data_IF_284617383102
#
_entry.id   IF_284617383102
#
_cell.length_a   1.000
_cell.length_b   1.000
_cell.length_c   1.000
_cell.angle_alpha   90.00
_cell.angle_beta   90.00
_cell.angle_gamma   90.00
#
_symmetry.space_group_name_H-M   'P 1'
#
loop_
_entity.id
_entity.type
_entity.pdbx_description
1 polymer ?
#
# COMPACT_ATOMS: atom_id res chain seq x y z
N UNK A 1 9.16 21.49 22.54
CA UNK A 1 9.20 22.56 21.76
C UNK A 1 7.89 21.91 20.69
N UNK A 2 7.43 22.28 20.64
CA UNK A 2 5.65 22.41 19.49
C UNK A 2 6.40 22.65 18.13
N UNK A 3 6.72 21.76 16.87
CA UNK A 3 6.72 22.21 15.40
C UNK A 3 6.46 23.08 15.00
N UNK A 4 6.47 23.81 14.00
CA UNK A 4 5.57 24.59 13.55
C UNK A 4 4.29 24.18 12.72
N UNK A 5 3.79 23.27 12.59
CA UNK A 5 3.05 21.94 11.88
C UNK A 5 2.14 22.24 13.04
N UNK A 6 2.62 21.90 14.33
CA UNK A 6 1.64 21.48 14.99
C UNK A 6 0.74 23.55 15.61
N UNK A 7 2.04 23.89 15.13
CA UNK A 7 1.27 25.41 15.64
C UNK A 7 0.56 26.36 14.43
N UNK A 8 0.90 25.60 13.46
CA UNK A 8 -0.36 25.85 12.18
C UNK A 8 -1.57 25.24 12.38
N UNK A 9 -1.75 24.33 13.45
CA UNK A 9 -2.96 23.54 13.42
C UNK A 9 -2.86 22.20 12.96
N UNK A 10 -1.66 21.50 12.16
CA UNK A 10 -1.97 20.51 12.00
C UNK A 10 -1.40 19.21 12.56
N UNK A 11 -1.73 17.88 12.42
CA UNK A 11 -2.05 16.88 13.23
C UNK A 11 -3.14 16.88 14.70
N UNK A 12 -4.03 17.66 14.58
CA UNK A 12 -5.36 17.85 15.48
C UNK A 12 -6.09 16.72 15.56
N UNK A 13 -6.76 15.93 15.00
CA UNK A 13 -7.41 14.72 14.82
C UNK A 13 -7.31 13.62 14.15
N UNK A 14 -8.53 12.18 14.66
CA UNK A 14 -8.15 11.58 13.97
C UNK A 14 -9.52 11.27 12.81
N UNK A 15 -9.04 10.44 11.93
CA UNK A 15 -9.92 10.37 10.69
C UNK A 15 -10.81 8.67 11.16
N UNK A 16 -10.39 8.46 12.01
CA UNK A 16 -10.90 6.76 12.56
C UNK A 16 -11.30 5.66 11.58
N UNK A 17 -12.09 4.86 11.97
CA UNK A 17 -12.52 3.96 10.66
C UNK A 17 -14.28 3.99 10.89
N UNK A 18 -14.25 3.67 9.39
CA UNK A 18 -15.89 4.17 9.05
C UNK A 18 -16.97 2.80 9.05
N UNK A 19 -17.83 2.50 8.21
CA UNK A 19 -18.52 1.50 8.02
C UNK A 19 -18.04 0.06 8.03
N UNK A 20 -17.21 0.67 6.55
CA UNK A 20 -17.20 -0.56 5.17
C UNK A 20 -15.43 -0.54 4.97
N UNK A 21 -14.50 -2.13 5.78
CA UNK A 21 -13.24 -1.74 4.76
C UNK A 21 -12.80 -2.49 3.84
N UNK A 22 -11.49 -1.87 3.46
CA UNK A 22 -10.65 -2.67 2.68
C UNK A 22 -9.55 -3.04 2.96
N UNK A 23 -8.81 -3.89 2.87
CA UNK A 23 -7.15 -3.72 2.90
C UNK A 23 -6.56 -3.49 1.31
N UNK A 24 -5.80 -2.50 0.99
CA UNK A 24 -4.78 -2.10 -0.09
C UNK A 24 -3.55 -2.58 0.15
N UNK A 25 -3.34 -3.68 -0.87
CA UNK A 25 -1.85 -3.97 -0.87
C UNK A 25 -1.12 -3.63 -2.23
N UNK A 26 -0.54 -2.68 -1.61
CA UNK A 26 0.67 -2.00 -2.67
C UNK A 26 1.72 -2.55 -3.32
N UNK A 27 2.08 -3.36 -4.23
CA UNK A 27 3.18 -3.61 -5.08
C UNK A 27 4.15 -4.79 -4.47
N UNK A 28 3.59 -5.86 -3.78
CA UNK A 28 4.33 -6.72 -2.70
C UNK A 28 4.56 -8.02 -4.28
N UNK A 29 5.22 -7.78 -5.27
CA UNK A 29 5.25 -8.66 -6.33
C UNK A 29 7.10 -9.01 -6.08
N UNK A 30 7.18 -9.75 -6.87
CA UNK A 30 8.35 -10.73 -6.43
C UNK A 30 9.49 -9.41 -6.98
N UNK A 31 9.51 -8.86 -7.56
CA UNK A 31 10.15 -7.88 -8.19
C UNK A 31 10.74 -6.54 -7.38
N UNK A 32 10.04 -6.25 -6.25
CA UNK A 32 10.18 -5.83 -4.61
C UNK A 32 10.72 -6.35 -3.55
N UNK A 33 10.38 -7.75 -3.72
CA UNK A 33 10.34 -9.12 -2.46
C UNK A 33 11.39 -9.80 -2.43
N UNK A 34 11.81 -10.69 -3.47
CA UNK A 34 12.43 -11.26 -3.91
C UNK A 34 13.86 -10.92 -3.84
N UNK A 35 15.25 -11.23 -2.99
CA UNK A 35 16.37 -10.54 -3.36
C UNK A 35 17.04 -10.96 -4.35
N UNK A 36 16.66 -11.95 -5.57
CA UNK A 36 17.36 -12.31 -6.53
C UNK A 36 17.46 -10.36 -7.62
N UNK A 37 15.76 -9.56 -7.42
CA UNK A 37 15.69 -8.54 -8.04
C UNK A 37 16.37 -7.49 -7.05
N UNK A 38 17.21 -6.38 -7.93
CA UNK A 38 17.36 -5.19 -7.14
C UNK A 38 16.62 -4.38 -6.06
N UNK A 39 15.42 -4.47 -6.06
CA UNK A 39 13.83 -3.37 -5.55
C UNK A 39 13.91 -4.83 -4.60
N UNK A 40 13.74 -6.25 -4.74
CA UNK A 40 13.69 -7.31 -3.46
C UNK A 40 14.59 -7.64 -3.03
N UNK A 41 15.77 -6.91 -2.77
CA UNK A 41 16.96 -6.49 -1.57
C UNK A 41 16.63 -5.94 -0.32
N UNK A 42 15.38 -4.82 0.00
CA UNK A 42 15.37 -4.19 1.05
C UNK A 42 14.78 -4.82 2.28
N UNK A 43 15.03 -4.66 3.25
CA UNK A 43 14.99 -5.48 4.65
C UNK A 43 13.86 -5.09 5.83
N UNK A 44 13.30 -3.77 5.16
CA UNK A 44 12.52 -3.33 5.78
C UNK A 44 10.91 -3.44 5.09
N UNK A 45 11.14 -3.84 3.44
CA UNK A 45 10.11 -4.22 2.66
C UNK A 45 9.47 -5.64 3.33
N UNK A 46 10.86 -6.87 3.36
CA UNK A 46 10.71 -8.08 3.51
C UNK A 46 9.85 -8.06 5.22
N UNK A 47 10.21 -7.55 5.99
CA UNK A 47 9.77 -7.13 7.10
C UNK A 47 7.86 -6.65 6.94
N UNK A 48 7.62 -5.81 6.04
CA UNK A 48 6.64 -5.48 5.63
C UNK A 48 5.70 -6.18 5.14
N UNK A 49 6.17 -7.01 4.40
CA UNK A 49 5.62 -8.36 3.69
C UNK A 49 4.85 -9.86 5.17
N UNK A 50 6.13 -9.69 5.82
CA UNK A 50 5.79 -10.73 6.59
C UNK A 50 4.32 -9.93 7.44
N UNK A 51 4.38 -8.74 8.23
CA UNK A 51 3.74 -8.04 8.86
C UNK A 51 1.97 -7.72 8.02
N UNK A 52 2.19 -7.91 6.67
CA UNK A 52 1.08 -8.06 6.06
C UNK A 52 0.26 -8.80 5.70
N UNK A 53 0.97 -10.45 5.78
CA UNK A 53 0.83 -11.62 5.82
C UNK A 53 -0.19 -11.62 6.95
N UNK A 54 0.08 -11.45 8.79
CA UNK A 54 -0.36 -11.70 9.51
C UNK A 54 -2.06 -10.63 9.70
N UNK A 55 -1.54 -9.67 8.95
CA UNK A 55 -2.99 -8.53 8.84
C UNK A 55 -3.61 -8.90 7.90
N UNK A 56 -3.48 -9.79 6.61
CA UNK A 56 -4.14 -10.74 5.80
C UNK A 56 -5.14 -11.81 6.17
N UNK A 57 -4.59 -12.83 6.95
CA UNK A 57 -4.76 -13.49 7.28
C UNK A 57 -6.55 -13.20 8.49
N UNK A 58 -5.80 -12.05 9.25
CA UNK A 58 -7.32 -12.04 9.90
C UNK A 58 -8.42 -11.05 9.22
N UNK A 59 -8.22 -10.50 8.10
CA UNK A 59 -9.06 -9.66 7.36
C UNK A 59 -9.90 -10.72 6.85
N UNK A 60 -9.25 -11.40 6.05
CA UNK A 60 -9.87 -12.65 5.23
C UNK A 60 -10.85 -13.64 6.13
N UNK A 61 -10.56 -13.99 7.40
CA UNK A 61 -11.02 -14.57 8.11
C UNK A 61 -12.40 -13.77 8.85
N UNK A 62 -12.34 -12.17 8.54
CA UNK A 62 -13.78 -11.43 8.83
C UNK A 62 -14.52 -10.81 7.94
N UNK A 63 -13.72 -11.63 6.67
CA UNK A 63 -14.86 -11.27 5.26
C UNK A 63 -14.40 -9.76 4.80
N UNK A 64 -13.33 -9.15 5.19
CA UNK A 64 -12.94 -8.14 4.61
C UNK A 64 -11.99 -7.96 3.51
N UNK A 65 -12.79 -7.16 2.30
CA UNK A 65 -12.48 -7.50 1.13
C UNK A 65 -10.94 -6.35 0.47
N UNK A 66 -10.08 -7.63 0.66
CA UNK A 66 -8.42 -7.56 -0.17
C UNK A 66 -8.11 -7.32 -1.91
N UNK A 67 -7.55 -6.12 -1.75
CA UNK A 67 -6.95 -5.35 -3.14
C UNK A 67 -5.68 -5.55 -2.90
N UNK A 68 -4.98 -5.79 -4.54
CA UNK A 68 -3.58 -6.36 -4.65
C UNK A 68 -3.20 -5.29 -5.82
N UNK A 69 -2.41 -4.99 -6.03
CA UNK A 69 -1.49 -4.69 -7.00
C UNK A 69 -0.11 -5.08 -7.49
N UNK A 70 0.22 -5.38 -8.53
CA UNK A 70 1.40 -5.31 -9.25
C UNK A 70 1.61 -4.54 -10.41
N UNK A 71 2.70 -4.04 -10.24
CA UNK A 71 3.26 -3.12 -11.69
C UNK A 71 3.78 -3.76 -12.86
N UNK A 72 3.32 -3.43 -14.26
CA UNK A 72 3.94 -4.37 -15.23
C UNK A 72 3.80 -3.42 -16.70
N UNK A 73 4.04 -3.15 -17.50
CA UNK A 73 4.12 -2.72 -19.06
C UNK A 73 4.42 -3.58 -19.82
N UNK A 74 3.30 -3.22 -21.21
CA UNK A 74 3.32 -4.23 -22.52
C UNK A 74 4.94 -4.01 -23.15
N UNK A 75 6.05 -2.73 -23.27
CA UNK A 75 7.51 -2.52 -23.27
C UNK A 75 7.43 -1.09 -22.65
N UNK A 76 8.93 -0.99 -23.16
CA UNK A 76 9.41 0.41 -22.95
C UNK A 76 8.77 1.63 -23.44
N UNK A 77 7.99 1.44 -24.34
CA UNK A 77 6.70 2.56 -25.20
C UNK A 77 5.54 2.86 -24.14
N UNK A 78 4.93 2.01 -23.56
CA UNK A 78 3.71 2.40 -22.40
C UNK A 78 4.25 2.64 -21.37
N UNK A 79 5.85 2.52 -20.20
CA UNK A 79 6.09 3.18 -19.68
C UNK A 79 5.72 4.78 -19.30
N UNK A 80 5.72 5.36 -18.01
CA UNK A 80 6.53 6.38 -17.91
C UNK A 80 8.12 6.72 -17.85
N UNK A 81 8.17 7.96 -17.63
CA UNK A 81 10.07 8.05 -17.72
C UNK A 81 10.15 7.85 -16.26
N UNK A 82 10.52 6.42 -16.15
CA UNK A 82 11.35 6.31 -14.51
C UNK A 82 12.31 6.55 -15.00
N UNK A 83 12.54 7.27 -13.58
CA UNK A 83 14.66 6.63 -13.35
C UNK A 83 14.63 5.40 -12.35
N UNK A 84 14.37 4.73 -12.27
CA UNK A 84 14.23 3.52 -11.86
C UNK A 84 14.54 2.50 -12.34
N UNK A 85 15.62 2.54 -12.33
CA UNK A 85 16.30 1.07 -13.63
C UNK A 85 15.47 -0.48 -13.36
N UNK A 86 15.53 -0.98 -12.54
CA UNK A 86 14.85 -2.37 -12.04
C UNK A 86 13.27 -2.15 -12.93
N UNK A 87 12.98 -1.13 -13.04
CA UNK A 87 11.17 -1.44 -13.10
C UNK A 87 11.18 -0.94 -14.47
N UNK A 88 12.03 -0.45 -15.23
CA UNK A 88 12.48 -0.29 -16.70
C UNK A 88 12.80 -1.63 -17.44
N UNK A 89 13.81 -2.40 -16.93
CA UNK A 89 14.30 -3.48 -17.32
C UNK A 89 13.37 -4.78 -16.85
N UNK A 90 12.97 -5.01 -15.49
CA UNK A 90 12.35 -6.50 -15.15
C UNK A 90 10.77 -6.31 -15.02
N UNK A 91 10.09 -5.28 -15.03
CA UNK A 91 8.58 -4.88 -15.08
C UNK A 91 8.20 -5.33 -16.35
N UNK A 92 8.18 -5.96 -17.32
CA UNK A 92 7.05 -6.20 -18.20
C UNK A 92 6.26 -7.98 -17.86
N UNK A 93 4.99 -7.61 -19.00
CA UNK A 93 4.35 -8.74 -17.81
C UNK A 93 4.65 -9.88 -18.32
N UNK A 94 4.38 -10.98 -17.71
CA UNK A 94 4.94 -12.36 -17.95
C UNK A 94 6.20 -12.25 -17.31
N UNK A 95 6.90 -11.74 -16.88
CA UNK A 95 8.24 -11.32 -16.42
C UNK A 95 7.58 -12.14 -14.91
N UNK A 96 8.94 -13.17 -14.16
CA UNK A 96 8.53 -13.41 -12.83
C UNK A 96 8.28 -12.21 -12.07
N UNK A 97 9.07 -11.49 -12.11
CA UNK A 97 9.15 -10.44 -10.59
C UNK A 97 8.01 -9.22 -10.71
N UNK A 98 6.97 -9.15 -11.70
CA UNK A 98 5.74 -9.34 -11.82
C UNK A 98 4.20 -9.71 -11.33
N UNK A 99 5.04 -11.30 -10.68
CA UNK A 99 4.18 -12.05 -9.75
C UNK A 99 4.41 -11.66 -8.45
N UNK A 100 2.43 -12.01 -7.68
CA UNK A 100 2.99 -11.23 -6.33
C UNK A 100 3.50 -12.66 -5.70
N UNK A 101 3.94 -12.13 -4.14
CA UNK A 101 4.96 -12.38 -3.27
C UNK A 101 3.86 -13.46 -2.59
N UNK A 102 4.07 -14.86 -2.80
CA UNK A 102 3.06 -15.80 -2.25
C UNK A 102 2.62 -15.70 -0.55
N UNK A 103 3.63 -14.93 0.00
CA UNK A 103 3.24 -15.09 1.47
C UNK A 103 1.70 -14.10 1.95
N UNK A 104 1.44 -13.45 0.81
CA UNK A 104 0.65 -12.29 0.95
C UNK A 104 -0.85 -12.88 -0.16
N UNK A 105 -0.52 -13.67 -0.89
CA UNK A 105 -1.28 -14.01 -2.40
C UNK A 105 -2.64 -15.08 -1.95
N UNK A 106 -3.91 -14.94 -1.92
CA UNK A 106 -4.96 -15.99 -2.05
C UNK A 106 -5.68 -15.74 -3.57
N UNK A 107 -5.64 -16.38 -4.35
CA UNK A 107 -6.04 -15.85 -5.42
C UNK A 107 -7.42 -16.51 -5.48
N UNK A 108 -7.96 -16.89 -4.48
CA UNK A 108 -9.50 -17.12 -4.51
C UNK A 108 -10.28 -16.41 -3.98
N UNK A 109 -9.71 -15.38 -2.93
CA UNK A 109 -10.12 -14.57 -2.28
C UNK A 109 -9.83 -12.76 -2.61
N UNK A 110 -8.60 -12.54 -3.53
CA UNK A 110 -8.25 -11.31 -3.24
C UNK A 110 -8.39 -10.50 -4.72
N UNK A 111 -8.87 -9.58 -4.62
CA UNK A 111 -8.97 -8.90 -6.30
C UNK A 111 -7.44 -8.44 -6.32
N UNK A 112 -6.93 -8.98 -7.90
CA UNK A 112 -5.35 -8.57 -8.22
C UNK A 112 -5.75 -7.89 -9.28
N UNK A 113 -4.85 -6.91 -9.34
CA UNK A 113 -4.83 -6.00 -10.68
C UNK A 113 -3.84 -5.27 -10.80
N UNK A 114 -3.17 -5.23 -12.31
CA UNK A 114 -2.12 -4.21 -12.53
C UNK A 114 -2.55 -2.45 -12.54
N UNK A 115 -0.96 -2.01 -12.19
CA UNK A 115 -0.89 -0.71 -12.28
C UNK A 115 0.21 -0.02 -13.27
N UNK A 116 -0.01 1.36 -13.85
CA UNK A 116 0.83 1.71 -14.76
C UNK A 116 1.35 2.97 -14.47
N UNK A 117 1.14 3.14 -13.31
CA UNK A 117 1.78 4.40 -12.36
C UNK A 117 1.70 4.27 -10.96
N UNK A 118 2.17 5.12 -10.31
CA UNK A 118 3.08 5.14 -8.67
C UNK A 118 1.60 4.66 -7.97
N UNK A 119 0.46 5.43 -8.40
CA UNK A 119 -0.55 5.45 -7.35
C UNK A 119 -1.38 4.45 -8.15
N UNK A 120 -1.91 3.39 -6.74
CA UNK A 120 -2.67 2.35 -7.54
C UNK A 120 -4.42 2.59 -8.09
N UNK A 121 -4.45 4.08 -7.46
CA UNK A 121 -5.74 4.47 -8.44
C UNK A 121 -6.29 5.14 -9.49
N UNK A 122 -4.79 5.33 -9.74
CA UNK A 122 -4.71 6.08 -11.44
C UNK A 122 -4.57 5.16 -12.44
N UNK A 123 -5.65 5.17 -12.80
CA UNK A 123 -6.40 4.26 -14.24
C UNK A 123 -6.32 2.75 -13.87
N UNK A 124 -6.73 2.28 -12.51
CA UNK A 124 -7.12 1.36 -12.45
C UNK A 124 -8.05 0.15 -12.27
N UNK A 125 -9.16 -0.08 -11.82
CA UNK A 125 -10.17 -0.77 -12.11
C UNK A 125 -10.66 -0.65 -10.05
N UNK A 126 -9.77 -0.11 -9.79
CA UNK A 126 -9.88 -0.65 -8.08
C UNK A 126 -10.76 0.79 -7.25
N UNK A 127 -11.10 1.52 -7.99
CA UNK A 127 -12.37 2.59 -7.45
C UNK A 127 -13.50 2.04 -7.91
N UNK A 128 -13.38 1.51 -9.19
CA UNK A 128 -14.75 0.49 -9.45
C UNK A 128 -15.05 -0.82 -8.16
N UNK A 129 -13.68 -1.39 -7.96
CA UNK A 129 -14.55 -2.41 -7.09
C UNK A 129 -14.69 -2.11 -5.54
N UNK A 130 -13.91 -0.80 -4.88
CA UNK A 130 -13.90 -0.15 -3.89
C UNK A 130 -15.68 0.16 -3.70
N UNK A 131 -15.98 0.89 -4.80
CA UNK A 131 -17.46 1.50 -4.80
C UNK A 131 -18.40 -0.13 -4.65
N UNK A 132 -18.29 -1.29 -5.49
CA UNK A 132 -19.00 -2.00 -5.69
C UNK A 132 -19.27 -2.86 -4.11
N UNK A 133 -17.96 -2.53 -3.57
CA UNK A 133 -17.82 -3.26 -1.84
C UNK A 133 -18.61 -2.54 -0.97
N UNK A 134 -19.00 -1.55 -1.21
CA UNK A 134 -19.37 0.06 -0.37
C UNK A 134 -18.72 0.19 0.46
N UNK A 135 -17.15 0.34 0.12
CA UNK A 135 -16.07 0.67 1.17
C UNK A 135 -15.70 2.43 0.97
N UNK A 136 -15.89 2.66 2.86
CA UNK A 136 -15.38 4.19 3.25
C UNK A 136 -14.11 3.94 4.04
N UNK A 137 -13.35 3.00 3.94
CA UNK A 137 -12.12 2.75 4.90
C UNK A 137 -11.21 1.83 4.47
N UNK A 138 -10.13 3.12 3.47
CA UNK A 138 -8.90 1.69 3.39
C UNK A 138 -7.94 1.81 4.21
N UNK A 139 -7.14 0.36 4.73
CA UNK A 139 -6.07 0.36 5.22
C UNK A 139 -4.84 0.21 4.12
N UNK A 140 -3.71 0.57 4.13
CA UNK A 140 -3.10 0.32 3.24
C UNK A 140 -1.53 0.12 3.25
N UNK A 141 -1.50 -0.74 2.40
CA UNK A 141 0.19 -1.43 3.00
C UNK A 141 0.76 -1.64 1.71
N UNK A 142 2.40 -1.65 1.69
CA UNK A 142 3.00 -1.87 0.62
C UNK A 142 4.66 -1.75 0.17
N UNK A 143 5.04 -0.84 -0.81
CA UNK A 143 6.33 -0.40 -1.03
C UNK A 143 6.17 0.08 -1.91
N UNK A 144 6.76 1.54 -2.49
CA UNK A 144 7.63 1.96 -1.46
C UNK A 144 7.00 2.95 -0.16
N UNK A 145 7.19 2.87 0.32
CA UNK A 145 6.32 3.86 1.42
C UNK A 145 6.50 5.32 0.80
N UNK A 146 8.08 6.20 0.41
CA UNK A 146 7.90 7.37 -0.36
C UNK A 146 7.43 7.44 -1.86
N UNK A 147 7.28 6.15 -2.49
CA UNK A 147 6.68 6.07 -3.70
C UNK A 147 5.39 5.91 -4.02
N UNK A 148 5.06 4.76 -4.21
CA UNK A 148 3.59 3.67 -4.60
C UNK A 148 2.63 4.32 -3.31
N UNK A 149 3.05 3.68 -1.60
CA UNK A 149 1.95 4.12 -0.90
C UNK A 149 2.12 5.32 -0.42
N UNK A 150 2.43 6.27 -0.84
CA UNK A 150 2.54 7.88 -0.38
C UNK A 150 1.27 8.29 -1.25
N UNK A 151 2.01 7.70 -2.60
CA UNK A 151 1.07 8.23 -4.04
C UNK A 151 -0.37 8.07 -3.83
N UNK A 152 -0.37 6.19 -3.45
CA UNK A 152 -1.99 5.94 -3.04
C UNK A 152 -2.44 6.33 -1.93
N UNK A 153 -1.91 6.52 -0.28
CA UNK A 153 -2.25 7.68 0.48
C UNK A 153 -3.40 8.79 -0.13
N UNK A 154 -2.35 9.54 -0.81
CA UNK A 154 -3.07 10.60 -1.32
C UNK A 154 -4.42 10.39 -1.88
N UNK A 155 -3.97 10.00 -3.10
CA UNK A 155 -5.22 9.63 -3.99
C UNK A 155 -6.31 8.73 -3.11
N UNK A 156 -6.72 8.35 -2.16
CA UNK A 156 -7.45 7.24 -1.36
C UNK A 156 -7.95 8.82 -0.93
N UNK A 157 -7.47 9.44 -0.28
CA UNK A 157 -8.05 10.58 0.71
C UNK A 157 -8.34 11.66 -0.60
N UNK A 158 -8.24 12.11 -1.47
CA UNK A 158 -8.91 12.56 -2.34
C UNK A 158 -10.09 12.06 -3.17
N UNK A 159 -10.18 10.67 -2.99
CA UNK A 159 -11.46 9.95 -3.56
C UNK A 159 -12.57 10.15 -2.11
N UNK A 160 -12.07 10.45 -1.02
CA UNK A 160 -13.21 11.00 0.00
C UNK A 160 -13.17 9.31 0.84
N UNK A 161 -11.95 8.90 0.69
CA UNK A 161 -12.15 7.53 1.90
C UNK A 161 -11.27 7.90 3.24
N UNK A 162 -11.56 7.22 3.97
CA UNK A 162 -10.98 7.16 5.03
C UNK A 162 -9.76 6.13 5.47
N UNK A 163 -8.50 6.88 5.41
CA UNK A 163 -7.12 6.00 5.25
C UNK A 163 -6.43 5.78 6.65
N UNK A 164 -5.97 4.35 7.01
CA UNK A 164 -5.32 4.34 8.06
C UNK A 164 -3.83 3.61 7.06
N UNK A 165 -3.19 3.62 7.91
CA UNK A 165 -1.72 2.96 7.31
C UNK A 165 -1.14 2.37 8.60
N UNK A 166 -1.05 0.96 8.87
CA UNK A 166 -0.21 0.20 9.93
C UNK A 166 1.24 0.28 9.67
N UNK A 167 2.10 1.31 10.55
CA UNK A 167 3.69 1.48 9.68
C UNK A 167 4.40 -0.06 9.40
N UNK A 168 4.29 -0.94 9.88
CA UNK A 168 5.31 -2.06 10.37
C UNK A 168 4.69 -2.42 8.82
N UNK A 169 3.68 -2.51 8.29
CA UNK A 169 3.48 -3.08 6.81
C UNK A 169 3.50 -2.32 5.68
N UNK A 170 3.98 -1.57 6.08
CA UNK A 170 4.73 -0.76 4.45
C UNK A 170 6.13 -0.67 4.81
N UNK A 171 7.00 -0.62 3.91
CA UNK A 171 8.45 -0.60 3.87
C UNK A 171 9.58 0.45 2.89
N UNK A 172 10.19 0.77 3.08
CA UNK A 172 11.18 1.50 2.27
C UNK A 172 12.47 1.41 2.27
N UNK A 173 13.64 1.44 0.78
CA UNK A 173 14.93 1.74 0.76
C UNK A 173 15.51 1.93 2.09
N UNK A 174 15.26 3.05 2.64
CA UNK A 174 15.88 3.78 3.83
C UNK A 174 14.95 4.91 5.15
N UNK A 175 15.31 4.09 5.84
CA UNK A 175 14.13 4.48 7.54
C UNK A 175 13.78 6.14 7.48
N UNK A 176 14.66 6.98 6.70
CA UNK A 176 14.94 8.37 6.78
C UNK A 176 13.50 8.83 5.71
N UNK A 177 13.67 8.69 4.35
CA UNK A 177 12.53 8.59 3.55
C UNK A 177 10.87 7.70 3.92
N UNK A 178 11.38 6.89 4.50
CA UNK A 178 10.36 5.81 5.46
C UNK A 178 9.53 7.02 6.20
N UNK A 179 10.27 7.17 7.50
CA UNK A 179 9.57 7.61 8.28
C UNK A 179 8.88 9.52 8.17
N UNK A 180 9.58 10.29 7.70
CA UNK A 180 9.43 10.95 6.72
C UNK A 180 7.95 11.72 5.91
N UNK A 181 7.89 10.64 5.28
CA UNK A 181 6.49 9.96 4.23
C UNK A 181 5.30 9.62 4.79
N UNK A 182 5.48 9.22 5.98
CA UNK A 182 4.50 8.61 6.54
C UNK A 182 3.95 9.59 8.08
N UNK A 183 4.95 9.99 8.57
CA UNK A 183 4.65 11.70 9.16
C UNK A 183 3.88 12.68 8.64
N UNK A 184 4.37 12.90 6.82
CA UNK A 184 4.08 14.21 6.09
C UNK A 184 2.24 13.70 5.81
N UNK A 185 2.08 12.45 5.62
CA UNK A 185 0.67 11.81 4.93
C UNK A 185 -0.02 11.32 6.40
N UNK A 186 0.52 11.33 7.61
CA UNK A 186 -0.11 11.28 9.08
C UNK A 186 -0.63 12.63 9.28
N UNK A 187 -0.12 14.01 9.08
CA UNK A 187 -0.25 15.02 9.15
C UNK A 187 -1.49 15.92 8.74
N UNK A 188 -2.05 14.78 7.56
CA UNK A 188 -2.71 15.51 6.41
C UNK A 188 -3.98 14.37 5.99
N UNK A 189 -3.40 13.21 5.59
CA UNK A 189 -3.86 12.11 4.80
C UNK A 189 -4.79 10.86 5.18
N UNK A 190 -3.99 10.52 6.51
CA UNK A 190 -4.38 8.94 7.25
C UNK A 190 -4.28 9.28 8.42
N UNK A 191 -4.75 8.37 8.94
CA UNK A 191 -3.79 7.69 10.43
C UNK A 191 -3.04 6.58 10.61
N UNK A 192 -1.80 6.99 10.86
CA UNK A 192 -0.50 6.27 10.73
C UNK A 192 -0.75 5.13 12.00
N UNK A 193 -0.99 4.43 12.37
CA UNK A 193 -0.78 3.42 13.29
C UNK A 193 -0.11 1.99 13.44
N UNK A 194 -0.19 0.93 14.70
CA UNK A 194 0.44 -0.04 14.59
C UNK A 194 -0.58 -0.78 13.80
N UNK A 195 0.32 -1.86 13.62
CA UNK A 195 -0.46 -3.50 13.25
C UNK A 195 -1.48 -3.92 13.99
N UNK A 196 -0.71 -3.79 14.87
CA UNK A 196 -1.60 -4.54 16.69
C UNK A 196 -3.11 -3.73 16.75
N UNK A 197 -2.78 -2.43 16.51
CA UNK A 197 -4.10 -1.71 16.21
C UNK A 197 -5.18 -2.22 15.52
N UNK A 198 -4.57 -1.89 14.08
CA UNK A 198 -5.72 -2.65 12.96
C UNK A 198 -5.90 -3.88 13.34
N UNK A 199 -5.30 -5.52 13.63
CA UNK A 199 -5.46 -6.69 14.09
C UNK A 199 -6.38 -6.18 14.96
N UNK A 200 -6.26 -5.67 16.10
CA UNK A 200 -7.11 -5.27 17.29
C UNK A 200 -8.68 -4.66 17.25
N UNK A 201 -8.46 -3.90 15.70
CA UNK A 201 -9.67 -3.53 15.46
C UNK A 201 -10.31 -4.75 14.79
N UNK A 202 -9.95 -5.03 13.69
CA UNK A 202 -10.61 -6.12 13.07
C UNK A 202 -10.80 -6.93 13.71
N UNK A 203 -10.42 -7.71 14.90
CA UNK A 203 -11.12 -8.33 15.37
C UNK A 203 -12.34 -8.35 15.91
N UNK A 204 -12.94 -6.88 16.19
CA UNK A 204 -14.15 -6.61 17.12
C UNK A 204 -15.05 -7.12 15.99
N UNK A 205 -14.75 -6.98 14.46
CA UNK A 205 -15.60 -7.27 13.32
C UNK A 205 -16.02 -8.04 13.42
#
# INVERSE_FOLDING_TARGET
>A
MTDAYSNAGFDTGEIGYGERLAILVVDFQLGCTDPKYPLGRLPMVHKAVENTARLLKVARSKNVPVAKSYTAYGSRQDMPYWKVKPLIDDFIYGHPSTELNPLIHDPDYDFTFCKSAPSIFFNSPLTTYLFRQGVDTVIITGCTTSGCVRASIVDAFSHGLRVIVPEECTGDAEEEPHRINLRDCGRRYADITTLESVINYLETL
#
